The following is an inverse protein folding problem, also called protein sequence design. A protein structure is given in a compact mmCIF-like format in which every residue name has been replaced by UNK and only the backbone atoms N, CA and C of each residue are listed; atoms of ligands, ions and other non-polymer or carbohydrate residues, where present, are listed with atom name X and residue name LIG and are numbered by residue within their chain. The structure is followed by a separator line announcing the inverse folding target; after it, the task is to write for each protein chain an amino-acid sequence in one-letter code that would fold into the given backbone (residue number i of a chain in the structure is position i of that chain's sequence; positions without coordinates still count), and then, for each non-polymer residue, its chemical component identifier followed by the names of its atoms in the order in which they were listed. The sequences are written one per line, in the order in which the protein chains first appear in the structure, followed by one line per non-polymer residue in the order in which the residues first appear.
data_IF_435185191979
#
_entry.id   IF_435185191979
#
_cell.length_a   1.000
_cell.length_b   1.000
_cell.length_c   1.000
_cell.angle_alpha   90.00
_cell.angle_beta   90.00
_cell.angle_gamma   90.00
#
_symmetry.space_group_name_H-M   'P 1'
#
loop_
_entity.id
_entity.type
_entity.pdbx_description
1 polymer ?
#
# COMPACT_ATOMS: atom_id res chain seq x y z
N UNK A 1 21.09 11.44 10.69
CA UNK A 1 20.55 11.01 9.43
C UNK A 1 20.48 9.76 9.34
N UNK A 2 20.78 8.60 10.89
CA UNK A 2 20.83 7.59 10.89
C UNK A 2 19.13 6.79 11.34
N UNK A 3 18.37 7.58 12.21
CA UNK A 3 17.11 7.19 12.44
C UNK A 3 16.27 6.49 11.79
N UNK A 4 16.52 6.57 10.61
CA UNK A 4 15.06 6.06 9.92
C UNK A 4 15.48 4.81 9.05
N UNK A 5 16.42 4.05 9.40
CA UNK A 5 16.77 2.77 8.80
C UNK A 5 16.51 1.80 10.11
N UNK A 6 16.69 2.44 11.06
CA UNK A 6 16.51 1.03 12.48
C UNK A 6 15.05 1.28 12.78
N UNK A 7 14.41 1.91 12.76
CA UNK A 7 12.87 2.88 12.61
C UNK A 7 11.85 1.59 10.96
N UNK A 8 12.39 1.04 9.85
CA UNK A 8 12.24 0.59 8.84
C UNK A 8 11.78 -0.66 9.03
N UNK A 9 12.96 -1.32 9.57
CA UNK A 9 13.28 -2.89 10.55
C UNK A 9 12.51 -3.08 11.38
N UNK A 10 12.10 -2.35 12.60
CA UNK A 10 11.19 -2.63 13.20
C UNK A 10 9.60 -2.89 12.78
N UNK A 11 9.43 -1.61 11.98
CA UNK A 11 7.91 -2.10 11.15
C UNK A 11 7.72 -3.04 10.32
N UNK A 12 8.88 -3.90 9.38
CA UNK A 12 8.82 -4.68 8.65
C UNK A 12 8.63 -6.23 9.40
N UNK A 13 9.44 -6.27 10.71
CA UNK A 13 9.34 -7.35 11.58
C UNK A 13 8.06 -7.80 12.47
N UNK A 14 7.61 -6.06 12.35
CA UNK A 14 5.72 -6.71 13.26
C UNK A 14 5.20 -7.42 11.83
N UNK A 15 4.96 -6.51 11.00
CA UNK A 15 4.06 -6.97 9.75
C UNK A 15 4.17 -8.24 9.40
N UNK A 16 5.56 -9.18 9.77
CA UNK A 16 5.89 -10.65 9.49
C UNK A 16 5.26 -11.42 10.98
N UNK A 17 5.77 -10.73 12.10
CA UNK A 17 5.48 -11.86 13.14
C UNK A 17 4.07 -11.96 13.73
N UNK A 18 4.13 -10.10 13.77
CA UNK A 18 2.60 -10.02 15.00
C UNK A 18 1.22 -9.90 14.06
N UNK A 19 1.21 -9.32 13.00
CA UNK A 19 0.16 -9.62 11.85
C UNK A 19 0.11 -10.63 11.00
N UNK A 20 1.42 -11.18 10.75
CA UNK A 20 1.26 -12.39 9.45
C UNK A 20 0.74 -12.07 8.33
N UNK A 21 1.26 -10.77 7.70
CA UNK A 21 0.04 -10.37 7.00
C UNK A 21 1.80 -10.60 5.63
N UNK A 22 3.05 -10.83 5.86
CA UNK A 22 3.60 -10.59 4.62
C UNK A 22 4.69 -11.71 5.41
N UNK A 23 5.13 -12.70 4.74
CA UNK A 23 6.43 -13.60 4.60
C UNK A 23 7.12 -13.60 3.73
N UNK A 24 8.56 -14.07 3.98
CA UNK A 24 9.60 -13.87 3.64
C UNK A 24 9.66 -15.21 2.53
N UNK A 25 10.09 -14.63 0.99
CA UNK A 25 10.22 -15.17 -0.07
C UNK A 25 11.59 -15.73 -0.79
N UNK A 26 12.02 -16.93 -1.14
CA UNK A 26 13.17 -16.98 -1.05
C UNK A 26 13.72 -16.44 -2.54
N UNK A 27 12.90 -16.44 -3.59
CA UNK A 27 12.63 -15.96 -5.08
C UNK A 27 11.57 -15.49 -5.79
N UNK A 28 11.52 -14.66 -6.23
CA UNK A 28 10.50 -13.92 -6.74
C UNK A 28 10.69 -13.47 -8.11
N UNK A 29 10.08 -13.71 -8.90
CA UNK A 29 10.33 -13.38 -10.57
C UNK A 29 9.38 -11.50 -10.47
N UNK A 30 8.50 -11.30 -9.86
CA UNK A 30 8.21 -9.70 -9.74
C UNK A 30 8.50 -9.49 -8.42
N UNK A 31 8.78 -7.98 -8.45
CA UNK A 31 9.20 -7.07 -7.11
C UNK A 31 9.27 -5.92 -7.41
N UNK A 32 8.73 -5.33 -6.24
CA UNK A 32 8.16 -3.63 -5.81
C UNK A 32 9.12 -3.34 -4.91
N UNK A 33 9.83 -2.00 -4.69
CA UNK A 33 10.80 -1.57 -4.25
C UNK A 33 9.36 -1.50 -2.79
N UNK A 34 9.99 -1.42 -1.46
CA UNK A 34 9.35 -1.05 -0.56
C UNK A 34 9.67 0.16 -0.43
N UNK A 35 9.16 1.09 0.11
CA UNK A 35 9.13 2.60 0.49
C UNK A 35 8.26 3.22 1.07
N UNK A 36 9.38 3.54 2.81
CA UNK A 36 8.79 3.71 4.17
C UNK A 36 8.31 5.47 3.86
N UNK A 37 7.37 5.26 4.57
CA UNK A 37 6.70 7.19 4.93
C UNK A 37 6.55 7.41 6.16
N UNK A 38 6.90 8.32 6.62
CA UNK A 38 7.45 8.70 7.89
C UNK A 38 5.88 9.58 7.82
N UNK A 39 4.64 9.39 8.32
CA UNK A 39 3.45 9.94 9.26
C UNK A 39 4.06 11.02 10.43
N UNK A 40 2.84 12.24 10.28
CA UNK A 40 3.25 13.70 11.20
C UNK A 40 3.66 12.82 12.68
N UNK A 41 2.93 11.79 12.76
CA UNK A 41 2.75 10.83 14.55
C UNK A 41 4.42 10.66 14.70
N UNK A 42 4.96 10.60 13.49
CA UNK A 42 6.20 9.84 13.65
C UNK A 42 6.57 8.27 13.54
N UNK A 43 5.23 7.78 13.45
CA UNK A 43 5.13 6.16 12.91
C UNK A 43 5.34 5.86 11.52
N UNK A 44 5.80 4.96 10.80
CA UNK A 44 6.14 4.20 9.54
C UNK A 44 5.09 3.90 8.66
N UNK A 45 4.72 4.36 8.01
CA UNK A 45 4.09 3.28 6.99
C UNK A 45 4.79 2.78 5.88
N UNK A 46 4.69 1.84 6.07
CA UNK A 46 5.30 0.76 4.67
C UNK A 46 4.35 0.39 3.62
N UNK A 47 4.64 1.05 2.25
CA UNK A 47 4.37 1.51 1.01
C UNK A 47 4.80 0.50 0.01
N UNK A 48 4.25 -0.13 -0.89
CA UNK A 48 4.92 -0.59 -2.43
C UNK A 48 4.94 0.78 -3.25
N UNK A 49 5.64 1.01 -4.28
CA UNK A 49 5.55 1.69 -5.49
C UNK A 49 5.08 0.70 -6.54
N UNK A 50 3.48 0.35 -6.79
CA UNK A 50 2.97 -0.25 -7.45
C UNK A 50 2.76 0.51 -9.23
N UNK A 51 2.66 1.92 -8.82
CA UNK A 51 2.63 2.88 -10.06
C UNK A 51 3.72 2.26 -11.73
N UNK A 52 4.96 1.91 -11.13
CA UNK A 52 5.99 1.86 -11.75
C UNK A 52 6.07 0.28 -11.76
N UNK A 53 5.24 -0.65 -11.29
CA UNK A 53 5.81 -1.68 -11.49
C UNK A 53 4.47 -2.23 -11.78
N UNK A 54 3.51 -2.53 -10.75
CA UNK A 54 2.46 -3.53 -11.36
C UNK A 54 1.52 -2.85 -12.24
N UNK A 55 1.01 -1.55 -11.65
CA UNK A 55 -0.40 -1.00 -12.43
C UNK A 55 -0.29 -0.67 -13.71
N UNK A 56 0.60 -0.75 -14.35
CA UNK A 56 0.63 -0.29 -15.59
C UNK A 56 0.50 -1.88 -16.66
N UNK A 57 0.80 -3.16 -16.29
CA UNK A 57 0.55 -4.69 -16.93
C UNK A 57 -0.61 -5.03 -15.90
N UNK A 58 -1.52 -4.41 -15.08
CA UNK A 58 -3.12 -4.88 -14.96
C UNK A 58 -4.28 -4.33 -15.91
N UNK A 59 -4.75 -5.08 -16.31
CA UNK A 59 -5.83 -5.27 -16.66
C UNK A 59 -6.60 -4.39 -15.83
N UNK A 60 -7.41 -3.54 -15.99
CA UNK A 60 -8.18 -2.55 -15.34
C UNK A 60 -9.34 -2.83 -15.69
N UNK A 61 -10.42 -4.04 -14.88
CA UNK A 61 -11.92 -3.67 -14.72
C UNK A 61 -12.17 -2.64 -14.12
N UNK A 62 -12.81 -1.71 -15.02
CA UNK A 62 -13.50 -0.26 -14.47
C UNK A 62 -15.22 -1.15 -14.19
N UNK A 63 -15.32 -0.84 -13.04
CA UNK A 63 -16.16 -0.61 -12.36
C UNK A 63 -17.12 0.70 -12.37
N UNK A 64 -18.06 1.39 -13.08
CA UNK A 64 -18.65 2.52 -13.00
C UNK A 64 -19.26 2.80 -11.56
N UNK A 65 -18.22 3.61 -11.09
CA UNK A 65 -19.06 4.12 -9.52
C UNK A 65 -19.83 5.40 -9.86
N UNK A 66 -20.92 5.22 -9.22
CA UNK A 66 -22.00 6.62 -9.54
C UNK A 66 -21.55 8.09 -9.42
N UNK A 67 -21.39 9.10 -9.90
CA UNK A 67 -21.64 10.85 -9.52
C UNK A 67 -21.91 10.64 -8.77
N UNK A 68 -21.78 11.67 -7.33
CA UNK A 68 -22.06 12.54 -6.71
C UNK A 68 -23.47 13.10 -6.67
N UNK A 69 -23.99 13.20 -8.11
CA UNK A 69 -24.81 13.68 -8.56
C UNK A 69 -26.19 12.79 -8.48
N UNK A 70 -25.57 11.51 -8.64
CA UNK A 70 -26.57 10.43 -9.31
C UNK A 70 -27.03 9.86 -8.16
N UNK A 71 -26.79 10.02 -7.15
CA UNK A 71 -26.28 9.31 -5.40
C UNK A 71 -27.58 10.71 -4.66
N UNK A 72 -27.10 11.85 -5.48
CA UNK A 72 -27.92 12.54 -4.48
C UNK A 72 -29.01 13.17 -5.05
N UNK A 73 -29.28 12.57 -6.14
CA UNK A 73 -30.88 12.41 -6.85
C UNK A 73 -31.90 11.44 -6.25
N UNK A 74 -31.05 10.31 -6.42
CA UNK A 74 -31.28 8.79 -5.44
C UNK A 74 -32.21 9.27 -4.11
N UNK A 75 -31.47 9.95 -3.51
CA UNK A 75 -31.71 10.31 -1.96
C UNK A 75 -32.88 11.17 -2.05
N UNK A 76 -33.08 12.31 -3.00
CA UNK A 76 -33.97 13.55 -2.84
C UNK A 76 -35.45 12.85 -2.75
N UNK A 77 -35.62 11.94 -2.99
CA UNK A 77 -37.06 11.29 -3.47
C UNK A 77 -38.00 11.26 -1.92
#
# INVERSE_FOLDING_TARGET
MFRSRCKKLSTLNWLKIELGIISQVSMLEYATPAVPVIKQDGSIRICGNYNTTVNPFLDVDRYPLPKVDDLFTALSG
#
